data_IF_173440401436
#
_entry.id   IF_173440401436
#
_cell.length_a   1.000
_cell.length_b   1.000
_cell.length_c   1.000
_cell.angle_alpha   90.00
_cell.angle_beta   90.00
_cell.angle_gamma   90.00
#
_symmetry.space_group_name_H-M   'P 1'
#
loop_
_entity.id
_entity.type
_entity.pdbx_description
1 polymer ?
#
# COMPACT_ATOMS: atom_id res chain seq x y z
N UNK A 1 17.93 -12.76 -2.73
CA UNK A 1 17.35 -11.52 -3.71
C UNK A 1 18.14 -10.09 -3.21
N UNK A 2 18.24 -9.79 -5.04
CA UNK A 2 19.41 -8.06 -4.86
C UNK A 2 18.32 -7.42 -4.29
N UNK A 3 18.93 -6.45 -2.99
CA UNK A 3 17.63 -5.38 -2.83
C UNK A 3 17.70 -4.49 -3.63
N UNK A 4 16.54 -3.83 -3.80
CA UNK A 4 16.08 -3.12 -4.42
C UNK A 4 16.35 -1.57 -3.97
N UNK A 5 17.72 -1.45 -4.76
CA UNK A 5 18.46 -0.37 -4.89
C UNK A 5 18.07 1.13 -5.08
N UNK A 6 17.87 1.15 -6.07
CA UNK A 6 16.84 2.49 -7.34
C UNK A 6 15.63 2.95 -6.45
N UNK A 7 15.66 4.25 -6.15
CA UNK A 7 14.32 4.46 -6.04
C UNK A 7 12.92 4.45 -7.07
N UNK A 8 13.62 4.36 -8.01
CA UNK A 8 12.53 4.04 -8.97
C UNK A 8 12.06 2.71 -8.78
N UNK A 9 12.48 1.75 -8.69
CA UNK A 9 12.02 0.66 -8.17
C UNK A 9 11.13 0.42 -7.22
N UNK A 10 11.98 1.40 -6.26
CA UNK A 10 11.02 1.38 -4.80
C UNK A 10 9.34 2.27 -5.19
N UNK A 11 9.59 2.94 -5.97
CA UNK A 11 8.34 3.58 -6.17
C UNK A 11 7.35 2.63 -7.21
N UNK A 12 8.06 1.85 -8.11
CA UNK A 12 7.15 1.53 -9.00
C UNK A 12 6.55 0.07 -7.94
N UNK A 13 7.57 -0.21 -7.36
CA UNK A 13 7.30 -1.73 -6.42
C UNK A 13 6.01 -0.90 -5.72
N UNK A 14 6.14 0.06 -4.75
CA UNK A 14 4.67 0.96 -4.13
C UNK A 14 3.59 1.05 -4.92
N UNK A 15 3.71 1.29 -6.07
CA UNK A 15 2.60 1.79 -7.19
C UNK A 15 1.46 -0.18 -7.24
N UNK A 16 2.73 -1.11 -7.73
CA UNK A 16 1.89 -2.54 -7.80
C UNK A 16 1.63 -2.96 -6.61
N UNK A 17 1.94 -2.19 -5.49
CA UNK A 17 1.81 -2.75 -4.07
C UNK A 17 0.27 -2.59 -3.74
N UNK A 18 -0.24 -1.36 -4.37
CA UNK A 18 -0.84 -0.05 -4.14
C UNK A 18 -2.08 -1.14 -5.15
N UNK A 19 -1.94 -1.56 -6.30
CA UNK A 19 -2.65 -2.01 -7.03
C UNK A 19 -3.20 -3.34 -6.68
N UNK A 20 -2.18 -4.46 -6.18
CA UNK A 20 -2.69 -5.49 -5.95
C UNK A 20 -3.68 -5.46 -4.65
N UNK A 21 -3.46 -4.08 -3.44
CA UNK A 21 -4.47 -4.37 -2.69
C UNK A 21 -5.64 -3.95 -3.04
N UNK A 22 -5.95 -2.84 -3.76
CA UNK A 22 -7.22 -2.92 -4.52
C UNK A 22 -7.79 -3.81 -4.83
N UNK A 23 -7.02 -4.33 -5.89
CA UNK A 23 -7.53 -5.71 -6.63
C UNK A 23 -7.99 -6.67 -5.31
N UNK A 24 -7.17 -6.96 -4.50
CA UNK A 24 -7.78 -8.25 -3.01
C UNK A 24 -8.79 -7.87 -2.21
N UNK A 25 -9.19 -6.12 -2.09
CA UNK A 25 -10.32 -5.66 -1.35
C UNK A 25 -11.23 -5.89 -2.11
N UNK A 26 -11.15 -5.31 -3.20
CA UNK A 26 -12.30 -5.46 -4.10
C UNK A 26 -13.03 -6.99 -4.65
N UNK A 27 -12.13 -7.83 -5.20
CA UNK A 27 -12.33 -9.28 -5.37
C UNK A 27 -13.20 -9.84 -3.79
N UNK A 28 -12.16 -9.64 -2.64
CA UNK A 28 -12.58 -10.43 -1.15
C UNK A 28 -13.65 -10.09 -0.73
N UNK A 29 -13.77 -8.51 -0.66
CA UNK A 29 -14.65 -7.64 0.46
C UNK A 29 -16.02 -7.35 -0.59
N UNK A 30 -15.50 -6.80 -1.80
CA UNK A 30 -17.07 -6.34 -2.54
C UNK A 30 -17.61 -7.22 -3.34
N UNK A 31 -16.90 -7.84 -3.89
CA UNK A 31 -17.25 -9.24 -5.28
C UNK A 31 -18.04 -10.34 -4.43
N UNK A 32 -17.07 -10.86 -3.83
CA UNK A 32 -17.11 -12.15 -2.48
C UNK A 32 -17.98 -11.85 -1.40
N UNK A 33 -17.94 -10.72 -0.37
CA UNK A 33 -19.00 -10.30 0.25
C UNK A 33 -18.42 -10.84 1.69
N UNK A 34 -16.76 -10.90 1.84
CA UNK A 34 -16.28 -11.71 2.83
C UNK A 34 -15.60 -10.80 3.66
N UNK A 35 -16.08 -10.28 4.81
CA UNK A 35 -15.51 -9.04 5.46
C UNK A 35 -14.38 -9.72 6.10
N UNK A 36 -14.06 -10.77 6.68
CA UNK A 36 -12.65 -11.28 7.18
C UNK A 36 -11.17 -10.76 5.87
N UNK A 37 -11.73 -10.84 4.49
CA UNK A 37 -10.78 -11.03 3.80
C UNK A 37 -9.90 -9.44 3.84
N UNK A 38 -10.01 -8.26 4.81
CA UNK A 38 -9.47 -7.33 5.39
C UNK A 38 -8.28 -7.79 6.10
N UNK A 39 -8.38 -9.25 7.14
CA UNK A 39 -7.30 -9.47 7.55
C UNK A 39 -5.86 -10.02 6.45
N UNK A 40 -6.29 -10.68 5.35
CA UNK A 40 -5.40 -11.39 4.09
C UNK A 40 -4.61 -10.20 3.65
N UNK A 41 -5.73 -9.03 3.41
CA UNK A 41 -5.07 -7.78 2.83
C UNK A 41 -4.16 -7.19 3.13
N UNK A 42 -4.47 -6.80 4.65
CA UNK A 42 -3.73 -6.49 5.85
C UNK A 42 -1.75 -7.55 5.82
N UNK A 43 -2.38 -8.54 6.00
CA UNK A 43 -1.47 -9.70 6.05
C UNK A 43 -0.31 -9.22 4.65
N UNK A 44 -1.09 -9.89 3.50
CA UNK A 44 -0.22 -9.62 2.24
C UNK A 44 0.49 -8.22 2.24
N UNK A 45 -0.17 -7.13 2.65
CA UNK A 45 0.03 -5.65 2.54
C UNK A 45 1.82 -6.02 3.03
N UNK A 46 1.75 -6.41 4.89
CA UNK A 46 2.72 -6.39 5.50
C UNK A 46 3.75 -7.21 5.07
N UNK A 47 3.46 -8.21 4.02
CA UNK A 47 4.34 -9.10 3.60
C UNK A 47 5.49 -8.26 2.66
N UNK A 48 4.64 -7.99 1.97
CA UNK A 48 5.14 -7.33 0.92
C UNK A 48 5.88 -6.13 1.34
N UNK A 49 5.79 -5.46 2.33
CA UNK A 49 6.05 -4.28 2.43
C UNK A 49 7.56 -4.88 3.17
N UNK A 50 7.81 -6.08 3.49
CA UNK A 50 9.43 -6.62 4.21
C UNK A 50 10.10 -6.73 2.55
N UNK A 51 9.55 -6.77 1.33
CA UNK A 51 10.51 -6.67 0.05
C UNK A 51 11.12 -5.39 0.08
N UNK A 52 10.95 -4.03 0.64
CA UNK A 52 11.45 -3.13 0.82
C UNK A 52 12.39 -3.16 1.57
N UNK A 53 13.54 -2.30 0.99
CA UNK A 53 14.42 -1.69 2.66
C UNK A 53 13.77 -1.08 3.48
N UNK A 54 14.58 -0.96 4.85
CA UNK A 54 13.36 -0.61 6.06
C UNK A 54 13.50 0.91 5.83
N UNK A 55 14.30 1.57 5.44
CA UNK A 55 13.95 3.21 5.28
C UNK A 55 13.26 3.09 4.77
N UNK A 56 12.30 2.91 3.21
CA UNK A 56 11.19 2.84 2.60
C UNK A 56 10.05 2.19 2.91
N UNK A 57 9.98 1.90 4.09
CA UNK A 57 8.89 0.75 4.64
C UNK A 57 7.39 1.48 5.15
N UNK A 58 7.95 3.27 5.49
CA UNK A 58 7.06 4.46 6.00
C UNK A 58 6.51 4.21 7.34
N UNK A 59 6.90 3.59 7.64
CA UNK A 59 6.40 3.39 9.43
C UNK A 59 6.84 4.95 10.15
N UNK A 60 7.06 4.42 11.62
CA UNK A 60 7.21 5.50 12.90
C UNK A 60 8.46 6.12 12.83
N UNK A 61 9.73 4.89 12.62
CA UNK A 61 10.88 4.80 12.51
C UNK A 61 11.60 6.55 11.53
N UNK A 62 12.21 7.24 12.55
CA UNK A 62 12.97 8.30 11.89
C UNK A 62 14.12 8.62 10.86
N UNK A 63 14.59 6.75 11.20
CA UNK A 63 15.25 6.36 9.74
C UNK A 63 14.62 6.09 8.17
N UNK A 64 13.55 6.18 8.59
CA UNK A 64 12.48 6.17 7.11
C UNK A 64 12.74 7.21 6.43
N UNK A 65 12.56 7.14 4.89
CA UNK A 65 12.41 7.94 3.57
C UNK A 65 11.42 8.06 3.16
N UNK A 66 10.99 9.14 2.28
CA UNK A 66 10.37 9.38 2.04
C UNK A 66 10.03 8.91 0.32
N UNK A 67 9.25 8.36 -0.22
CA UNK A 67 9.53 7.63 -1.73
C UNK A 67 8.43 8.54 -2.50
N UNK A 68 7.66 8.96 -2.56
CA UNK A 68 7.01 10.12 -3.52
C UNK A 68 6.98 11.46 -3.22
N UNK A 69 7.05 11.68 -2.22
CA UNK A 69 6.77 13.51 -1.73
C UNK A 69 8.13 13.63 -0.96
N UNK A 70 9.05 14.73 -1.44
CA UNK A 70 10.06 15.32 -0.44
C UNK A 70 9.51 15.59 0.82
N UNK A 71 8.72 16.77 1.10
CA UNK A 71 7.91 18.04 2.13
C UNK A 71 7.50 17.48 3.28
N UNK A 72 6.99 16.37 2.89
CA UNK A 72 6.11 15.77 4.26
C UNK A 72 6.90 14.82 4.81
N UNK A 73 6.79 13.89 6.13
CA UNK A 73 7.18 13.28 7.11
C UNK A 73 6.86 12.05 5.81
N UNK A 74 7.61 10.55 6.24
CA UNK A 74 7.28 9.32 5.60
C UNK A 74 5.81 8.68 6.30
N UNK A 75 5.53 9.12 7.69
CA UNK A 75 3.81 8.68 8.07
C UNK A 75 3.14 9.34 7.40
N UNK A 76 3.26 10.70 7.27
CA UNK A 76 2.19 11.63 6.29
C UNK A 76 1.81 10.55 4.63
N UNK A 77 2.93 10.70 4.59
CA UNK A 77 3.06 10.07 2.95
C UNK A 77 2.44 8.61 2.58
N UNK A 78 2.60 7.93 3.82
CA UNK A 78 2.24 6.45 3.90
C UNK A 78 0.50 7.11 4.05
N UNK A 79 -0.23 7.60 5.16
CA UNK A 79 -1.31 7.74 5.48
C UNK A 79 -2.02 8.85 3.86
N UNK A 80 -1.12 9.41 3.36
CA UNK A 80 -1.85 9.66 1.95
C UNK A 80 -2.02 9.13 1.25
N UNK A 81 -1.51 8.10 1.06
CA UNK A 81 -1.69 6.92 0.15
C UNK A 81 -2.36 5.66 0.44
N UNK A 82 -2.64 5.80 2.01
CA UNK A 82 -3.96 4.59 2.27
C UNK A 82 -4.95 5.47 2.28
N UNK A 83 -5.18 6.58 2.17
CA UNK A 83 -6.14 7.61 2.07
C UNK A 83 -6.94 7.22 0.55
N UNK A 84 -5.98 7.99 -0.45
CA UNK A 84 -6.06 7.34 -1.81
C UNK A 84 -6.55 5.93 -2.19
N UNK A 85 -5.96 5.04 -1.48
CA UNK A 85 -6.67 3.31 -1.62
C UNK A 85 -7.83 3.29 -1.10
N UNK A 86 -7.87 3.89 0.24
CA UNK A 86 -9.33 3.57 0.91
C UNK A 86 -10.26 4.60 -0.28
N UNK A 87 -10.21 5.68 -0.82
CA UNK A 87 -11.16 6.40 -1.71
C UNK A 87 -11.36 5.90 -3.01
N UNK A 88 -10.27 4.69 -3.49
CA UNK A 88 -10.38 4.07 -4.92
C UNK A 88 -11.35 3.12 -4.64
N UNK A 89 -11.70 2.30 -2.97
CA UNK A 89 -11.89 0.87 -2.99
C UNK A 89 -13.45 1.72 -2.73
N UNK A 90 -13.56 2.84 -1.93
CA UNK A 90 -14.91 3.69 -1.79
C UNK A 90 -15.77 3.46 -2.97
N UNK A 91 -15.35 4.08 -4.02
CA UNK A 91 -15.58 4.43 -5.30
C UNK A 91 -15.71 3.18 -5.96
N UNK A 92 -15.10 2.41 -5.96
CA UNK A 92 -15.96 0.77 -7.01
C UNK A 92 -16.83 -0.04 -5.73
N UNK A 93 -16.80 0.40 -4.85
CA UNK A 93 -18.12 -0.83 -3.83
C UNK A 93 -18.94 0.46 -4.33
N UNK A 94 -19.19 1.49 -4.63
CA UNK A 94 -20.67 2.42 -4.85
C UNK A 94 -20.77 1.93 -6.31
N UNK A 95 -19.63 1.93 -7.20
CA UNK A 95 -20.32 1.95 -8.97
C UNK A 95 -20.68 -0.04 -9.08
N UNK A 96 -20.03 -0.68 -7.72
CA UNK A 96 -20.68 -2.31 -8.06
C UNK A 96 -22.30 -2.48 -7.05
N UNK A 97 -22.77 -1.32 -6.98
CA UNK A 97 -23.83 -1.60 -5.97
C UNK A 97 -25.04 -1.08 -7.26
#
# INVERSE_FOLDING_TARGET
>A
MKKITEIQDIKTFRIIQAIVLVLAIYILIIKWGNPFGVFFIIGISWLLSLLLPYEYRGGYNKAQKNVFLKNVSPLTENLISDGLIALVVIILYFLNK
#
